data_IF_340843091589
#
_entry.id   IF_340843091589
#
_cell.length_a   1.000
_cell.length_b   1.000
_cell.length_c   1.000
_cell.angle_alpha   90.00
_cell.angle_beta   90.00
_cell.angle_gamma   90.00
#
_symmetry.space_group_name_H-M   'P 1'
#
loop_
_entity.id
_entity.type
_entity.pdbx_description
1 polymer ?
#
# COMPACT_ATOMS: atom_id res chain seq x y z
N UNK A 1 -11.85 -8.25 25.71
CA UNK A 1 -11.89 -6.97 24.78
C UNK A 1 -10.88 -7.27 23.80
N UNK A 2 -11.06 -6.88 22.46
CA UNK A 2 -9.98 -6.87 21.34
C UNK A 2 -8.96 -5.65 21.95
N UNK A 3 -7.68 -6.28 22.31
CA UNK A 3 -6.42 -5.36 22.38
C UNK A 3 -6.54 -4.65 20.78
N UNK A 4 -6.04 -3.39 21.02
CA UNK A 4 -5.46 -2.39 19.98
C UNK A 4 -4.15 -3.44 19.63
N UNK A 5 -3.63 -3.71 18.08
CA UNK A 5 -2.75 -4.16 18.06
C UNK A 5 -1.41 -3.26 18.20
N UNK A 6 -1.25 -2.34 19.20
CA UNK A 6 -0.63 -1.54 19.56
C UNK A 6 1.00 -2.03 20.79
N UNK A 7 2.01 -2.55 19.94
CA UNK A 7 2.95 -2.38 20.37
C UNK A 7 3.52 -1.81 21.60
N UNK A 8 4.42 -2.30 22.54
CA UNK A 8 4.98 -0.45 23.25
C UNK A 8 5.74 0.48 23.10
N UNK A 9 5.99 0.24 21.59
CA UNK A 9 7.03 1.02 21.46
C UNK A 9 6.36 2.09 20.19
N UNK A 10 5.26 1.46 19.81
CA UNK A 10 4.24 2.30 18.89
C UNK A 10 3.80 3.98 18.68
N UNK A 11 3.58 4.33 17.72
CA UNK A 11 3.58 5.83 17.17
C UNK A 11 2.39 6.14 17.86
N UNK A 12 1.70 7.09 19.21
CA UNK A 12 0.23 7.37 19.54
C UNK A 12 0.37 8.63 18.86
N UNK A 13 -0.81 8.63 17.93
CA UNK A 13 -1.27 10.15 17.57
C UNK A 13 -2.80 9.96 17.31
N UNK A 14 -3.41 10.69 17.10
CA UNK A 14 -4.78 10.72 16.59
C UNK A 14 -5.35 10.58 15.11
N UNK A 15 -4.97 10.57 14.38
CA UNK A 15 -4.85 10.00 12.89
C UNK A 15 -2.98 9.56 12.88
N UNK A 16 -3.24 8.48 11.02
CA UNK A 16 -1.91 8.17 10.94
C UNK A 16 -2.82 8.13 9.27
N UNK A 17 -1.60 9.13 8.44
CA UNK A 17 -1.92 8.71 7.17
C UNK A 17 -0.39 8.60 6.57
N UNK A 18 -0.63 7.50 5.49
CA UNK A 18 0.42 7.20 4.47
C UNK A 18 0.08 7.73 2.73
N UNK A 19 0.98 8.84 2.79
CA UNK A 19 0.70 9.73 1.35
C UNK A 19 1.70 9.12 0.44
N UNK A 20 1.50 7.56 0.08
CA UNK A 20 2.39 7.57 -0.87
C UNK A 20 3.20 6.24 -0.31
N UNK A 21 2.28 5.18 -0.04
CA UNK A 21 3.09 3.99 -0.14
C UNK A 21 3.54 3.29 -1.60
N UNK A 22 4.72 2.70 -1.34
CA UNK A 22 5.31 1.99 -2.35
C UNK A 22 5.85 0.94 -2.35
N UNK A 23 5.53 0.35 -3.20
CA UNK A 23 5.59 -1.63 -3.20
C UNK A 23 6.23 -1.49 -4.42
N UNK A 24 7.46 -2.32 -4.65
CA UNK A 24 8.29 -3.10 -5.83
C UNK A 24 8.69 -3.70 -5.51
N UNK A 25 8.57 -5.02 -6.29
CA UNK A 25 9.30 -6.14 -6.37
C UNK A 25 9.79 -6.48 -8.02
N UNK A 26 10.69 -7.88 -8.01
CA UNK A 26 11.64 -8.24 -9.18
C UNK A 26 10.71 -9.17 -9.98
N UNK A 27 9.67 -9.38 -8.86
CA UNK A 27 8.36 -11.04 -9.59
C UNK A 27 7.04 -10.42 -10.19
N UNK A 28 6.72 -11.16 -11.27
CA UNK A 28 4.99 -10.84 -11.41
C UNK A 28 4.90 -9.43 -11.64
N UNK A 29 3.75 -8.52 -11.36
CA UNK A 29 2.82 -7.62 -11.95
C UNK A 29 4.01 -6.51 -10.76
N UNK A 30 5.14 -5.60 -11.32
CA UNK A 30 6.18 -5.57 -10.42
C UNK A 30 6.19 -4.13 -8.87
N UNK A 31 4.88 -3.56 -9.11
CA UNK A 31 4.65 -2.46 -8.03
C UNK A 31 3.07 -2.02 -7.85
N UNK A 32 3.03 -1.66 -6.63
CA UNK A 32 1.84 -0.91 -6.44
C UNK A 32 2.33 0.64 -5.42
N UNK A 33 1.49 1.36 -5.70
CA UNK A 33 1.35 2.86 -5.05
C UNK A 33 -0.42 2.98 -4.49
N UNK A 34 -0.14 3.32 -3.31
CA UNK A 34 -1.73 3.47 -2.79
C UNK A 34 -1.14 5.44 -1.67
N UNK A 35 -2.26 5.22 -1.27
CA UNK A 35 -2.80 6.25 -0.46
C UNK A 35 -3.46 5.46 1.12
N UNK A 36 -3.39 5.99 1.91
CA UNK A 36 -4.29 5.58 3.39
C UNK A 36 -4.18 6.67 4.40
N UNK A 37 -5.12 6.24 4.98
CA UNK A 37 -5.79 7.56 5.98
C UNK A 37 -6.41 6.54 7.11
N UNK A 38 -5.97 6.87 8.30
CA UNK A 38 -6.44 5.58 9.57
C UNK A 38 -6.33 4.19 9.36
N UNK A 39 -5.53 3.56 8.29
CA UNK A 39 -5.23 2.43 8.00
C UNK A 39 -6.55 1.63 6.72
N UNK A 40 -7.53 3.00 6.17
CA UNK A 40 -8.16 2.51 5.43
C UNK A 40 -7.90 2.81 3.70
N UNK A 41 -7.59 2.38 2.78
CA UNK A 41 -7.21 2.29 1.42
C UNK A 41 -8.20 3.91 1.05
N UNK A 42 -7.76 4.79 0.89
CA UNK A 42 -8.00 6.14 -0.16
C UNK A 42 -8.11 5.81 -1.29
N UNK A 43 -7.24 5.69 -2.13
CA UNK A 43 -6.39 5.70 -2.98
C UNK A 43 -5.33 4.99 -3.80
N UNK A 44 -5.69 4.49 -4.97
CA UNK A 44 -4.36 3.91 -5.76
C UNK A 44 -4.07 4.10 -6.90
N UNK A 45 -2.64 3.94 -7.68
CA UNK A 45 -2.45 4.45 -9.03
C UNK A 45 -2.20 2.97 -9.97
N UNK A 46 -3.22 3.06 -10.56
CA UNK A 46 -3.70 2.11 -11.65
C UNK A 46 -1.91 2.21 -12.68
N UNK A 47 -1.34 1.42 -12.27
CA UNK A 47 -0.10 1.51 -13.34
C UNK A 47 -0.12 1.52 -14.88
N UNK A 48 -0.65 0.59 -15.17
CA UNK A 48 -0.95 0.46 -16.87
C UNK A 48 -1.72 1.63 -17.16
N UNK A 49 -2.65 1.83 -17.05
CA UNK A 49 -3.71 2.93 -17.30
C UNK A 49 -3.43 4.31 -16.81
N UNK A 50 -2.08 4.37 -16.16
CA UNK A 50 -1.70 5.60 -15.36
C UNK A 50 -2.90 6.51 -14.39
N UNK A 51 -3.61 6.00 -13.99
CA UNK A 51 -4.69 6.87 -13.65
C UNK A 51 -5.19 6.41 -12.25
N UNK A 52 -5.65 7.57 -11.20
CA UNK A 52 -6.08 7.35 -10.25
C UNK A 52 -7.22 6.92 -9.50
N UNK A 53 -7.20 5.85 -8.92
CA UNK A 53 -8.37 5.05 -8.59
C UNK A 53 -8.93 5.46 -7.03
N UNK A 54 -9.71 6.03 -6.72
CA UNK A 54 -10.13 6.14 -5.50
C UNK A 54 -11.17 4.77 -4.97
N UNK A 55 -10.55 4.49 -3.61
CA UNK A 55 -11.75 3.36 -2.89
C UNK A 55 -13.32 3.71 -2.56
N UNK A 56 -13.28 5.22 -3.00
CA UNK A 56 -14.90 5.56 -2.71
C UNK A 56 -14.73 6.67 -3.49
N UNK A 57 -15.56 6.64 -4.56
CA UNK A 57 -14.92 7.22 -5.99
C UNK A 57 -15.52 9.01 -5.74
N UNK A 58 -16.79 8.88 -4.34
CA UNK A 58 -17.24 10.28 -3.73
C UNK A 58 -15.97 11.32 -3.12
N UNK A 59 -14.93 10.68 -3.02
CA UNK A 59 -13.61 11.40 -2.56
C UNK A 59 -12.84 11.51 -3.91
N UNK A 60 -12.94 11.06 -5.01
CA UNK A 60 -12.41 11.76 -6.51
C UNK A 60 -12.83 12.96 -7.05
N UNK A 61 -14.83 13.27 -6.45
CA UNK A 61 -14.93 14.21 -6.92
C UNK A 61 -14.76 15.63 -6.26
N UNK A 62 -14.43 15.60 -4.77
CA UNK A 62 -13.82 16.55 -3.86
C UNK A 62 -12.03 17.13 -3.91
N UNK A 63 -11.36 15.59 -4.10
CA UNK A 63 -10.43 15.88 -4.37
C UNK A 63 -9.27 14.95 -5.27
N UNK A 64 -8.13 15.33 -5.42
CA UNK A 64 -7.98 14.50 -7.04
C UNK A 64 -6.31 14.58 -6.87
N UNK A 65 -5.87 13.59 -7.09
CA UNK A 65 -4.59 13.34 -7.25
C UNK A 65 -3.76 13.16 -8.69
N UNK A 66 -2.51 13.30 -8.91
CA UNK A 66 -1.87 13.16 -10.17
C UNK A 66 -1.25 12.07 -10.40
N UNK A 67 -1.71 10.85 -10.97
CA UNK A 67 -1.08 9.64 -11.02
C UNK A 67 0.47 9.65 -11.75
N UNK A 68 0.96 10.55 -11.95
CA UNK A 68 2.41 10.83 -11.89
C UNK A 68 2.96 10.71 -10.91
N UNK A 69 2.98 11.46 -9.97
CA UNK A 69 3.57 11.47 -8.28
C UNK A 69 3.75 9.73 -8.00
N UNK A 70 2.74 8.74 -8.33
CA UNK A 70 2.66 7.28 -8.01
C UNK A 70 3.75 6.40 -9.16
N UNK A 71 3.38 7.07 -9.99
CA UNK A 71 4.65 6.65 -11.47
C UNK A 71 6.52 6.80 -11.12
N UNK A 72 6.71 8.02 -10.76
CA UNK A 72 7.91 8.38 -10.21
C UNK A 72 8.11 7.63 -9.03
N UNK A 73 7.54 7.30 -8.47
CA UNK A 73 7.37 6.73 -6.85
C UNK A 73 7.98 5.11 -7.53
N UNK A 74 7.16 4.51 -8.51
CA UNK A 74 7.60 3.08 -8.92
C UNK A 74 8.45 3.23 -9.51
N UNK A 75 9.08 3.92 -10.31
CA UNK A 75 10.29 3.95 -11.18
C UNK A 75 11.75 4.46 -9.74
N UNK A 76 11.17 5.25 -8.90
CA UNK A 76 12.69 5.10 -7.86
C UNK A 76 12.50 3.99 -7.46
N UNK A 77 11.42 3.29 -6.72
CA UNK A 77 11.27 1.74 -6.20
C UNK A 77 12.44 0.60 -6.79
N UNK A 78 11.55 0.65 -8.04
CA UNK A 78 12.77 -0.30 -9.34
C UNK A 78 14.36 0.37 -9.08
N UNK A 79 14.56 1.33 -8.80
CA UNK A 79 15.95 1.76 -9.37
C UNK A 79 16.47 1.57 -7.54
N UNK A 80 15.86 1.59 -6.96
CA UNK A 80 16.28 1.08 -5.41
C UNK A 80 16.38 -0.49 -5.28
N UNK A 81 15.16 -1.26 -5.54
CA UNK A 81 15.32 -2.38 -5.39
C UNK A 81 16.52 -3.11 -6.52
N UNK A 82 17.18 -2.56 -7.55
CA UNK A 82 18.32 -2.87 -7.83
C UNK A 82 19.77 -2.44 -7.29
N UNK A 83 20.07 -1.29 -6.29
CA UNK A 83 20.54 -1.53 -5.66
C UNK A 83 20.89 -1.78 -4.23
N UNK A 84 19.68 -2.46 -3.59
CA UNK A 84 19.00 -3.06 -2.38
C UNK A 84 19.28 -4.75 -2.58
N UNK A 85 19.18 -5.24 -3.96
CA UNK A 85 19.40 -6.73 -4.59
C UNK A 85 21.02 -7.04 -4.60
N UNK A 86 21.69 -6.01 -4.83
CA UNK A 86 23.40 -6.06 -5.02
C UNK A 86 23.68 -5.98 -3.25
N UNK A 87 23.56 -4.71 -2.67
CA UNK A 87 24.67 -4.68 -1.60
C UNK A 87 23.60 -5.93 -0.65
N UNK A 88 22.41 -6.43 -0.78
CA UNK A 88 22.09 -7.50 0.22
C UNK A 88 22.86 -9.21 -0.33
N UNK A 89 23.35 -9.11 -1.39
CA UNK A 89 24.23 -10.16 -2.22
C UNK A 89 23.46 -11.25 -2.49
N UNK A 90 21.94 -10.42 -3.05
CA UNK A 90 20.77 -10.97 -3.56
C UNK A 90 20.10 -11.80 -2.71
N UNK A 91 20.05 -11.57 -1.49
CA UNK A 91 19.50 -12.24 -0.90
C UNK A 91 18.07 -12.60 -0.81
N UNK A 92 17.24 -13.35 -1.33
CA UNK A 92 15.57 -13.40 -1.00
C UNK A 92 14.75 -13.35 0.02
N UNK A 93 13.67 -12.75 -0.91
CA UNK A 93 12.35 -12.31 1.09
C UNK A 93 12.10 -13.83 1.30
N UNK A 94 11.54 -14.10 2.44
CA UNK A 94 11.26 -15.06 3.03
C UNK A 94 9.55 -15.12 2.86
N UNK A 95 9.45 -16.18 2.50
CA UNK A 95 7.99 -16.84 2.05
C UNK A 95 6.92 -17.03 3.32
N UNK A 96 6.04 -16.16 3.66
CA UNK A 96 4.97 -16.40 4.75
C UNK A 96 3.80 -16.84 4.53
N UNK A 97 3.35 -17.37 5.43
CA UNK A 97 2.28 -18.27 5.59
C UNK A 97 1.02 -17.55 5.64
N UNK A 98 -0.04 -17.24 4.89
CA UNK A 98 -1.59 -16.20 5.06
C UNK A 98 -2.12 -16.84 5.74
N UNK A 99 -2.77 -16.34 6.41
CA UNK A 99 -4.21 -16.35 7.44
C UNK A 99 -5.40 -15.45 6.40
N UNK A 100 -6.35 -16.90 6.48
CA UNK A 100 -7.60 -15.92 6.06
C UNK A 100 -8.50 -16.42 6.80
N UNK A 101 -9.86 -15.39 7.21
CA UNK A 101 -10.66 -15.80 7.57
C UNK A 101 -11.87 -14.98 6.83
N UNK A 102 -13.06 -15.95 7.16
CA UNK A 102 -14.33 -15.66 6.40
C UNK A 102 -15.07 -15.57 7.07
N UNK A 103 -15.97 -13.97 7.11
CA UNK A 103 -17.54 -13.54 7.98
C UNK A 103 -18.30 -12.74 6.92
N UNK A 104 -19.43 -12.50 7.01
CA UNK A 104 -20.44 -11.99 6.28
C UNK A 104 -20.22 -10.68 6.45
N UNK A 105 -20.14 -9.72 5.35
CA UNK A 105 -20.50 -7.86 6.02
C UNK A 105 -21.80 -7.43 6.60
N UNK A 106 -22.57 -8.50 7.05
CA UNK A 106 -24.19 -7.93 7.66
C UNK A 106 -25.18 -9.32 8.26
N UNK A 107 -26.04 -9.64 8.75
CA UNK A 107 -26.42 -10.67 8.93
C UNK A 107 -27.24 -11.38 8.39
N UNK A 108 -26.83 -12.43 8.05
CA UNK A 108 -27.57 -13.78 7.36
C UNK A 108 -28.84 -14.03 8.01
N UNK A 109 -29.96 -13.89 7.44
CA UNK A 109 -31.15 -14.40 8.22
C UNK A 109 -31.34 -15.40 7.75
#
# INVERSE_FOLDING_TARGET
TLSPCGGEDDIEADHIAAYGTLFYQSYGSNGQYSMEFDGDEELYVDLDKKETIWRIPEFGQLVTFDPQGGLQGIATGKHNLGILTKSSNSTPATNEVPEVTVFPKSPVL
#
